data_IF_076684319015
#
_entry.id   IF_076684319015
#
_cell.length_a   1.000
_cell.length_b   1.000
_cell.length_c   1.000
_cell.angle_alpha   90.00
_cell.angle_beta   90.00
_cell.angle_gamma   90.00
#
_symmetry.space_group_name_H-M   'P 1'
#
loop_
_entity.id
_entity.type
_entity.pdbx_description
1 polymer ?
#
# COMPACT_ATOMS: atom_id res chain seq x y z
N UNK A 1 18.76 -4.52 -14.33
CA UNK A 1 18.18 -3.08 -14.63
C UNK A 1 19.58 -2.47 -14.30
N UNK A 2 19.25 -1.35 -14.70
CA UNK A 2 20.05 -0.34 -14.46
C UNK A 2 19.59 1.00 -13.26
N UNK A 3 18.79 0.77 -12.61
CA UNK A 3 18.35 2.01 -11.13
C UNK A 3 18.30 1.17 -10.25
N UNK A 4 18.53 1.62 -9.16
CA UNK A 4 18.10 1.10 -7.45
C UNK A 4 16.72 1.28 -7.18
N UNK A 5 16.55 0.16 -6.62
CA UNK A 5 14.81 -0.06 -6.15
C UNK A 5 14.85 -0.14 -4.39
N UNK A 6 14.34 0.89 -3.75
CA UNK A 6 14.33 1.17 -2.37
C UNK A 6 12.60 0.36 -1.83
N UNK A 7 12.87 -0.33 -0.85
CA UNK A 7 11.43 -0.75 0.38
C UNK A 7 11.37 0.06 0.82
N UNK A 8 9.82 0.44 1.00
CA UNK A 8 9.37 1.66 2.16
C UNK A 8 8.56 0.71 3.26
N UNK A 9 8.27 0.36 4.22
CA UNK A 9 7.59 0.17 5.26
C UNK A 9 7.40 0.66 6.59
N UNK A 10 5.30 1.44 6.63
CA UNK A 10 5.39 1.77 7.71
C UNK A 10 4.79 1.17 8.87
N UNK A 11 5.25 1.50 9.80
CA UNK A 11 4.86 0.85 11.28
C UNK A 11 4.65 1.58 12.12
N UNK A 12 3.44 1.29 13.15
CA UNK A 12 3.35 1.63 14.54
C UNK A 12 2.96 0.03 15.35
N UNK A 13 3.54 0.31 16.81
CA UNK A 13 2.92 -0.13 17.86
C UNK A 13 1.62 0.69 18.39
N UNK A 14 0.62 -0.04 17.64
CA UNK A 14 -0.78 0.87 18.88
C UNK A 14 -0.80 0.45 20.13
N UNK A 15 0.03 -0.51 20.82
CA UNK A 15 -0.28 -0.25 22.47
C UNK A 15 1.09 0.21 22.67
N UNK A 16 1.85 1.02 22.38
CA UNK A 16 2.87 2.08 23.02
C UNK A 16 1.61 3.00 23.76
N UNK A 17 2.35 3.31 25.08
CA UNK A 17 1.56 3.98 26.23
C UNK A 17 1.54 5.51 25.76
N UNK A 18 2.80 5.85 25.11
CA UNK A 18 3.00 7.49 24.80
C UNK A 18 2.44 7.70 23.68
N UNK A 19 2.74 6.82 22.32
CA UNK A 19 1.87 7.12 20.91
C UNK A 19 0.38 6.87 21.42
N UNK A 20 0.17 6.23 22.17
CA UNK A 20 -1.56 6.01 22.50
C UNK A 20 -2.11 7.22 23.57
N UNK A 21 -1.20 7.82 24.26
CA UNK A 21 -1.75 9.08 24.86
C UNK A 21 -1.71 10.06 24.19
N UNK A 22 -0.23 10.41 23.36
CA UNK A 22 -0.29 11.55 22.18
C UNK A 22 -1.63 10.96 20.99
N UNK A 23 -2.31 9.99 20.65
CA UNK A 23 -3.65 9.75 19.68
C UNK A 23 -4.24 10.33 20.08
N UNK A 24 -4.76 10.12 21.66
CA UNK A 24 -5.91 10.52 22.35
C UNK A 24 -5.73 11.50 22.94
N UNK A 25 -5.22 12.50 22.38
CA UNK A 25 -5.61 13.97 23.06
C UNK A 25 -5.67 14.81 21.50
N UNK A 26 -6.22 14.02 20.24
CA UNK A 26 -6.49 14.30 18.99
C UNK A 26 -8.11 13.83 18.78
N UNK A 27 -7.82 12.81 19.21
CA UNK A 27 -9.48 12.00 19.47
C UNK A 27 -10.23 13.24 20.07
N UNK A 28 -11.76 13.40 19.12
CA UNK A 28 -12.78 13.88 19.10
C UNK A 28 -13.77 12.74 20.17
N UNK A 29 -14.63 13.19 21.24
CA UNK A 29 -15.50 12.07 22.00
C UNK A 29 -15.97 11.22 20.82
N UNK A 30 -16.83 11.51 20.12
CA UNK A 30 -17.08 10.52 18.88
C UNK A 30 -16.20 9.76 18.42
N UNK A 31 -15.00 9.79 18.18
CA UNK A 31 -14.00 8.80 17.62
C UNK A 31 -13.52 8.49 18.38
N UNK A 32 -13.65 8.40 19.74
CA UNK A 32 -13.06 7.73 21.05
C UNK A 32 -13.77 6.48 20.84
N UNK A 33 -15.33 6.31 20.92
CA UNK A 33 -16.44 5.33 20.92
C UNK A 33 -16.06 4.41 19.84
N UNK A 34 -15.95 5.15 18.46
CA UNK A 34 -15.61 4.33 17.37
C UNK A 34 -13.80 4.60 16.79
N UNK A 35 -12.95 4.22 18.07
CA UNK A 35 -11.52 4.19 18.07
C UNK A 35 -11.29 2.64 18.01
N UNK A 36 -11.46 2.19 16.56
CA UNK A 36 -11.49 0.82 16.77
C UNK A 36 -9.63 0.43 16.99
N UNK A 37 -9.32 -0.21 17.72
CA UNK A 37 -7.59 -0.67 18.35
C UNK A 37 -7.28 -1.47 17.23
N UNK A 38 -8.33 -2.00 16.59
CA UNK A 38 -7.64 -2.94 15.43
C UNK A 38 -6.88 -2.26 14.05
N UNK A 39 -7.36 -1.04 14.41
CA UNK A 39 -6.14 -0.42 12.87
C UNK A 39 -5.07 -0.13 13.19
N UNK A 40 -4.56 0.12 14.57
CA UNK A 40 -3.18 0.34 15.21
C UNK A 40 -3.06 -1.44 15.29
N UNK A 41 -3.13 -2.00 15.11
CA UNK A 41 -2.49 -3.26 15.90
C UNK A 41 -1.51 -4.29 15.37
N UNK A 42 -0.55 -4.03 16.51
CA UNK A 42 0.92 -5.06 15.81
C UNK A 42 0.25 -6.52 16.27
N UNK A 43 1.12 -7.08 15.05
CA UNK A 43 1.07 -8.83 14.93
C UNK A 43 2.33 -9.46 15.92
N UNK A 44 3.39 -8.24 16.15
CA UNK A 44 5.00 -8.70 16.20
C UNK A 44 5.47 -9.42 15.04
N UNK A 45 5.16 -8.90 13.90
CA UNK A 45 5.87 -9.80 12.67
C UNK A 45 6.50 -8.59 11.66
N UNK A 46 6.95 -7.09 12.61
CA UNK A 46 7.69 -6.77 12.00
C UNK A 46 9.25 -6.93 11.73
N UNK A 47 9.77 -7.83 12.68
CA UNK A 47 11.06 -8.65 12.87
C UNK A 47 11.64 -9.66 11.70
N UNK A 48 10.11 -10.14 11.85
CA UNK A 48 9.79 -11.22 10.04
C UNK A 48 9.58 -10.64 8.54
N UNK A 49 8.82 -9.65 9.25
CA UNK A 49 8.74 -9.10 7.28
C UNK A 49 10.22 -8.38 7.43
N UNK A 50 11.24 -8.30 7.93
CA UNK A 50 12.50 -7.92 7.35
C UNK A 50 13.15 -9.48 6.87
N UNK A 51 13.53 -10.08 7.92
CA UNK A 51 14.15 -11.45 7.69
C UNK A 51 13.95 -12.16 6.24
N UNK A 52 12.28 -11.45 5.88
CA UNK A 52 11.94 -11.87 4.93
C UNK A 52 12.45 -11.06 3.67
N UNK A 53 12.29 -9.78 4.19
CA UNK A 53 12.86 -8.64 2.90
C UNK A 53 14.41 -9.26 2.61
N UNK A 54 15.21 -9.73 3.56
CA UNK A 54 16.57 -10.14 3.24
C UNK A 54 16.48 -11.40 2.59
N UNK A 55 15.85 -12.38 2.97
CA UNK A 55 15.91 -13.90 2.30
C UNK A 55 15.04 -13.65 0.75
N UNK A 56 14.32 -13.24 0.22
CA UNK A 56 13.62 -13.10 -0.70
C UNK A 56 13.75 -11.89 -2.00
N UNK A 57 14.39 -11.02 -1.22
CA UNK A 57 14.59 -9.95 -2.23
C UNK A 57 16.31 -8.91 -1.92
N UNK A 58 17.31 -9.97 -1.81
CA UNK A 58 18.27 -9.60 -1.45
C UNK A 58 18.95 -8.22 -2.02
N UNK A 59 18.42 -7.89 -3.37
CA UNK A 59 18.70 -7.35 -4.58
C UNK A 59 17.93 -5.84 -4.31
N UNK A 60 17.83 -5.88 -2.91
CA UNK A 60 17.16 -4.52 -2.66
C UNK A 60 18.00 -3.54 -2.40
N UNK A 61 17.90 -2.06 -2.70
CA UNK A 61 18.60 -0.94 -2.55
C UNK A 61 18.92 -0.47 -1.05
N UNK A 62 17.92 0.55 -0.88
CA UNK A 62 17.72 0.51 0.75
C UNK A 62 16.34 0.52 1.37
N UNK A 63 16.16 -0.10 2.86
CA UNK A 63 14.96 -0.73 3.50
C UNK A 63 14.96 0.58 4.13
N UNK A 64 13.16 1.36 4.02
CA UNK A 64 13.00 2.49 4.72
C UNK A 64 12.30 1.73 6.14
N UNK A 65 12.66 1.60 7.70
CA UNK A 65 11.47 1.29 8.60
C UNK A 65 10.63 2.92 8.88
N UNK A 66 9.61 3.17 8.32
CA UNK A 66 9.11 4.82 8.90
C UNK A 66 8.43 4.25 10.04
N UNK A 67 8.25 5.09 10.51
CA UNK A 67 7.66 4.99 12.33
C UNK A 67 6.89 6.38 12.95
N UNK A 68 6.35 6.47 13.73
CA UNK A 68 6.06 7.38 15.09
C UNK A 68 7.07 7.25 16.19
N UNK A 69 8.14 7.78 16.10
CA UNK A 69 9.53 7.73 17.34
C UNK A 69 9.13 6.62 17.79
N UNK A 70 9.05 5.35 17.66
CA UNK A 70 9.22 3.86 18.22
C UNK A 70 9.81 3.02 17.19
N UNK A 71 10.54 3.13 16.52
CA UNK A 71 11.95 2.21 15.97
C UNK A 71 12.29 1.18 17.05
N UNK A 72 12.03 0.25 16.83
CA UNK A 72 12.91 -0.97 18.19
C UNK A 72 14.20 -1.39 17.57
N UNK A 73 14.94 -1.55 19.31
CA UNK A 73 16.24 -1.27 19.24
C UNK A 73 16.93 -2.02 18.23
N UNK A 74 16.61 -3.56 17.93
CA UNK A 74 17.21 -4.32 16.74
C UNK A 74 16.59 -3.83 15.62
N UNK A 75 16.02 -2.89 15.10
CA UNK A 75 15.59 -2.04 13.90
C UNK A 75 16.63 -1.48 13.96
N UNK A 76 17.07 -0.20 14.91
CA UNK A 76 17.84 1.11 14.83
C UNK A 76 19.57 -0.05 15.07
N UNK A 77 19.86 -0.72 15.27
CA UNK A 77 21.27 -1.30 15.70
C UNK A 77 21.36 -1.92 13.94
N UNK A 78 20.33 -2.30 13.21
CA UNK A 78 20.96 -3.11 11.91
C UNK A 78 21.01 -2.13 11.34
N UNK A 79 22.26 -2.29 10.68
CA UNK A 79 22.77 -0.96 9.69
C UNK A 79 22.21 -1.00 8.16
N UNK A 80 21.03 -2.16 8.15
CA UNK A 80 20.77 -2.37 7.03
C UNK A 80 19.33 -1.70 6.87
N UNK A 81 18.78 -1.37 8.03
CA UNK A 81 17.61 -0.73 8.07
C UNK A 81 18.14 0.79 7.82
N UNK A 82 17.44 1.35 7.62
CA UNK A 82 17.44 2.96 7.57
C UNK A 82 16.04 3.24 8.00
N UNK A 83 16.17 3.63 9.34
CA UNK A 83 14.63 4.05 10.38
C UNK A 83 14.17 5.48 10.43
N UNK A 84 13.29 5.75 10.12
CA UNK A 84 13.07 7.15 9.83
C UNK A 84 11.70 7.51 10.55
N UNK A 85 11.41 8.58 11.64
CA UNK A 85 10.07 8.75 12.10
C UNK A 85 9.05 10.06 10.82
N UNK A 86 7.77 10.18 11.34
CA UNK A 86 6.94 10.77 10.35
C UNK A 86 7.45 12.46 10.66
N UNK A 87 8.29 12.65 11.40
CA UNK A 87 9.02 13.86 11.82
C UNK A 87 10.04 14.46 10.74
N UNK A 88 10.76 13.51 10.23
CA UNK A 88 11.91 13.10 8.91
C UNK A 88 11.31 13.88 8.20
N UNK A 89 10.24 13.57 6.88
CA UNK A 89 9.70 13.84 6.08
C UNK A 89 8.52 14.60 5.36
N UNK A 90 7.72 14.43 7.05
CA UNK A 90 6.41 15.34 6.77
C UNK A 90 6.66 16.42 7.50
N UNK A 91 5.89 17.51 6.89
CA UNK A 91 6.18 19.05 7.54
C UNK A 91 5.28 19.32 8.63
N UNK A 92 6.09 19.79 9.08
CA UNK A 92 5.51 19.92 10.96
C UNK A 92 4.20 20.06 11.21
N UNK A 93 3.61 21.53 10.46
CA UNK A 93 2.55 21.84 10.52
C UNK A 93 1.53 20.54 9.89
N UNK A 94 1.88 19.90 9.54
CA UNK A 94 0.59 18.66 9.50
C UNK A 94 0.96 16.94 10.23
N UNK A 95 1.80 17.30 11.25
CA UNK A 95 2.01 16.15 12.69
C UNK A 95 1.58 17.06 13.61
N UNK A 96 1.40 16.01 14.57
CA UNK A 96 1.38 14.58 14.53
C UNK A 96 0.24 13.97 13.66
N UNK A 97 0.37 12.91 13.02
CA UNK A 97 -0.18 12.58 12.40
C UNK A 97 -1.14 11.00 12.51
N UNK A 98 -1.69 10.49 12.34
CA UNK A 98 -2.31 9.10 12.99
C UNK A 98 -3.02 8.21 11.40
N UNK A 99 -2.62 8.97 10.53
CA UNK A 99 -3.55 8.56 9.10
C UNK A 99 -2.86 8.35 7.57
N UNK A 100 -3.13 6.97 7.74
CA UNK A 100 -2.04 6.29 6.71
C UNK A 100 -1.75 7.04 5.41
N UNK A 101 -2.94 7.37 4.84
CA UNK A 101 -3.15 8.16 3.73
C UNK A 101 -1.78 9.65 3.55
N UNK A 102 -2.07 10.10 4.55
CA UNK A 102 -1.12 11.51 5.17
C UNK A 102 0.23 10.60 4.73
N UNK A 103 0.83 9.78 5.83
CA UNK A 103 2.08 9.09 5.25
C UNK A 103 2.74 8.36 4.28
N UNK A 104 1.68 8.04 3.81
CA UNK A 104 1.64 7.48 1.96
C UNK A 104 1.99 8.51 0.85
N UNK A 105 1.13 9.64 1.53
CA UNK A 105 1.24 10.80 0.41
C UNK A 105 2.79 11.57 0.35
N UNK A 106 3.58 11.32 1.65
CA UNK A 106 4.54 12.12 1.95
C UNK A 106 5.58 11.57 1.57
N UNK A 107 6.05 10.37 1.72
CA UNK A 107 6.75 9.49 1.30
C UNK A 107 7.82 9.71 0.63
N UNK A 108 7.58 10.74 -0.46
CA UNK A 108 8.19 10.73 -2.02
C UNK A 108 9.51 12.19 -1.23
N UNK A 109 8.70 12.65 -0.14
CA UNK A 109 10.01 13.73 0.49
C UNK A 109 11.29 13.28 1.24
N UNK A 110 11.44 12.02 1.33
CA UNK A 110 12.30 11.48 1.95
C UNK A 110 13.47 11.68 0.91
N UNK A 111 14.79 12.49 1.39
CA UNK A 111 15.77 12.86 0.44
C UNK A 111 16.13 12.27 -0.40
N UNK A 112 16.73 10.92 0.38
CA UNK A 112 17.76 9.95 -0.08
C UNK A 112 16.91 8.40 -0.92
N UNK A 113 15.49 8.89 -0.87
CA UNK A 113 14.57 7.87 -1.55
C UNK A 113 14.82 7.93 -3.28
N UNK A 114 15.00 6.83 -3.38
CA UNK A 114 15.27 6.65 -4.94
C UNK A 114 14.04 6.97 -5.57
N UNK A 115 14.03 6.86 -6.90
CA UNK A 115 13.11 7.18 -8.30
C UNK A 115 12.42 6.07 -8.42
N UNK A 116 12.87 5.02 -8.18
CA UNK A 116 11.75 3.69 -8.18
C UNK A 116 11.77 2.79 -6.61
N UNK A 117 10.72 3.15 -5.42
CA UNK A 117 10.12 2.66 -4.44
C UNK A 117 9.07 1.63 -4.60
N UNK A 118 8.99 0.75 -4.04
CA UNK A 118 8.35 -0.34 -3.70
C UNK A 118 7.40 0.27 -1.96
N UNK A 119 6.23 0.58 -2.00
CA UNK A 119 5.60 0.64 -0.43
C UNK A 119 5.06 -0.48 0.13
N UNK A 120 5.24 -0.81 1.10
CA UNK A 120 4.41 -2.25 1.75
C UNK A 120 4.16 -1.00 3.14
N UNK A 121 2.37 -1.82 3.74
CA UNK A 121 2.10 -1.75 4.92
C UNK A 121 2.60 -2.73 5.36
N UNK A 122 2.66 -2.66 6.69
CA UNK A 122 3.19 -3.71 8.08
C UNK A 122 2.25 -5.42 7.76
N UNK A 123 1.22 -5.33 6.89
CA UNK A 123 0.73 -6.35 6.21
C UNK A 123 0.90 -6.95 5.31
N UNK A 124 1.82 -6.46 4.65
CA UNK A 124 2.37 -7.23 3.29
C UNK A 124 3.88 -7.42 3.19
N UNK A 125 3.48 -8.67 3.16
CA UNK A 125 4.64 -9.64 3.33
C UNK A 125 5.09 -10.07 1.85
N UNK A 126 6.86 -10.05 1.94
CA UNK A 126 7.30 -11.25 1.02
C UNK A 126 7.25 -12.60 1.21
N UNK A 127 6.86 -13.49 0.55
CA UNK A 127 6.48 -14.56 1.09
C UNK A 127 7.42 -15.62 -0.05
N UNK A 128 7.89 -15.36 -0.99
CA UNK A 128 8.55 -16.27 -2.00
C UNK A 128 9.76 -15.18 -2.37
N UNK A 129 10.85 -15.77 -3.35
CA UNK A 129 11.81 -14.79 -3.72
C UNK A 129 10.89 -14.12 -4.81
N UNK A 130 11.29 -12.96 -4.72
CA UNK A 130 10.71 -12.05 -5.99
C UNK A 130 12.59 -11.11 -6.75
N UNK A 131 11.95 -10.94 -7.91
CA UNK A 131 13.08 -10.54 -8.55
C UNK A 131 12.15 -8.53 -9.00
N UNK A 132 13.61 -8.01 -9.46
CA UNK A 132 13.45 -6.38 -9.92
C UNK A 132 12.29 -6.56 -10.56
N UNK A 133 12.16 -7.66 -11.62
CA UNK A 133 11.12 -7.50 -12.75
C UNK A 133 9.61 -7.38 -12.16
N UNK A 134 9.68 -8.06 -11.02
CA UNK A 134 8.52 -8.16 -10.67
C UNK A 134 7.18 -6.84 -9.84
N UNK A 135 7.97 -5.66 -9.95
CA UNK A 135 7.54 -4.61 -9.66
C UNK A 135 8.08 -3.65 -10.94
N UNK A 136 9.25 -3.28 -11.37
CA UNK A 136 9.43 -2.56 -12.34
C UNK A 136 10.10 -3.19 -13.63
N UNK A 137 9.28 -2.87 -14.80
CA UNK A 137 10.19 -2.88 -16.26
C UNK A 137 11.87 -3.00 -16.43
N UNK A 138 12.61 -3.07 -16.95
CA UNK A 138 13.92 -2.99 -17.32
C UNK A 138 13.92 -1.37 -17.81
N UNK A 139 12.96 -0.99 -18.01
CA UNK A 139 12.65 0.51 -18.70
C UNK A 139 12.22 1.49 -17.59
N UNK A 140 11.53 1.13 -16.67
CA UNK A 140 11.48 1.55 -15.40
C UNK A 140 10.17 1.68 -14.76
N UNK A 141 9.32 1.12 -15.67
CA UNK A 141 7.84 0.95 -15.80
C UNK A 141 7.19 0.57 -14.87
N UNK A 142 6.43 1.10 -13.79
CA UNK A 142 5.70 -0.47 -12.59
C UNK A 142 4.90 -1.23 -13.12
N UNK A 143 5.16 -2.30 -12.30
CA UNK A 143 4.40 -3.58 -13.23
C UNK A 143 2.98 -3.77 -12.05
N UNK A 144 1.72 -3.41 -12.61
CA UNK A 144 0.60 -3.38 -11.88
C UNK A 144 -0.86 -4.32 -12.86
N UNK A 145 -1.55 -4.70 -12.05
CA UNK A 145 -2.61 -5.26 -12.44
C UNK A 145 -3.68 -3.77 -13.34
N UNK A 146 -4.12 -3.94 -14.88
CA UNK A 146 -4.75 -2.94 -14.82
C UNK A 146 -5.80 -3.07 -15.23
N UNK A 147 -6.91 -4.35 -15.07
CA UNK A 147 -8.21 -4.47 -15.05
C UNK A 147 -9.04 -3.65 -14.40
N UNK A 148 -10.08 -3.59 -15.53
CA UNK A 148 -11.32 -2.35 -15.13
C UNK A 148 -11.66 -3.23 -14.19
N UNK A 149 -12.88 -2.11 -12.88
CA UNK A 149 -13.45 -2.60 -11.47
C UNK A 149 -14.17 -1.27 -11.41
N UNK A 150 -15.18 -1.23 -11.36
CA UNK A 150 -16.37 -0.55 -10.90
C UNK A 150 -16.23 -0.13 -9.47
N UNK A 151 -15.74 0.94 -8.71
CA UNK A 151 -15.70 1.39 -7.74
C UNK A 151 -17.52 1.10 -6.66
N UNK A 152 -17.23 0.46 -5.97
CA UNK A 152 -18.87 -0.38 -5.23
C UNK A 152 -18.97 0.38 -4.02
N UNK A 153 -19.62 1.61 -3.67
CA UNK A 153 -19.72 1.84 -2.41
C UNK A 153 -20.40 0.73 -1.32
N UNK A 154 -19.29 0.29 -0.58
CA UNK A 154 -19.68 0.03 0.60
C UNK A 154 -19.01 0.12 2.24
N UNK A 155 -17.95 0.89 1.97
CA UNK A 155 -17.72 1.58 3.03
C UNK A 155 -17.28 3.15 2.91
N UNK A 156 -16.96 4.12 3.98
CA UNK A 156 -16.02 5.49 4.14
C UNK A 156 -15.35 5.33 3.02
N UNK A 157 -13.97 4.04 3.10
CA UNK A 157 -12.91 4.41 2.15
C UNK A 157 -13.50 4.25 1.01
N UNK A 158 -14.71 3.32 0.52
CA UNK A 158 -15.04 3.72 -1.00
C UNK A 158 -15.20 4.99 -1.50
N UNK A 159 -15.58 6.34 -0.59
CA UNK A 159 -15.03 7.38 -1.23
C UNK A 159 -13.62 7.87 -1.28
N UNK A 160 -12.71 7.89 -0.70
CA UNK A 160 -11.49 7.94 -0.81
C UNK A 160 -10.88 7.24 -2.10
N UNK A 161 -11.60 6.16 -2.42
CA UNK A 161 -10.77 5.59 -3.69
C UNK A 161 -11.52 6.40 -4.64
N UNK A 162 -13.11 6.56 -4.68
CA UNK A 162 -13.85 7.65 -5.36
C UNK A 162 -13.49 8.89 -5.63
N UNK A 163 -12.39 9.63 -4.39
CA UNK A 163 -12.03 11.32 -5.34
C UNK A 163 -10.43 10.87 -5.64
N UNK A 164 -9.90 9.44 -5.89
CA UNK A 164 -8.85 9.40 -6.68
C UNK A 164 -9.21 9.24 -8.13
N UNK A 165 -10.81 8.39 -8.49
CA UNK A 165 -11.40 8.41 -9.86
C UNK A 165 -12.06 9.73 -10.44
N UNK A 166 -12.22 10.48 -9.45
CA UNK A 166 -12.67 12.06 -9.92
C UNK A 166 -11.56 12.41 -10.38
N UNK A 167 -10.49 12.84 -9.64
CA UNK A 167 -9.11 13.16 -10.70
C UNK A 167 -8.51 12.83 -11.42
N UNK A 168 -8.48 11.44 -11.38
CA UNK A 168 -8.39 10.31 -12.82
C UNK A 168 -9.44 11.33 -13.74
N UNK A 169 -10.41 10.69 -13.63
CA UNK A 169 -11.60 11.48 -14.77
C UNK A 169 -11.40 12.71 -15.74
N UNK A 170 -11.04 13.78 -14.26
CA UNK A 170 -10.55 15.18 -14.95
C UNK A 170 -9.50 15.09 -15.56
N UNK A 171 -8.29 14.73 -14.96
CA UNK A 171 -6.78 14.76 -16.42
C UNK A 171 -6.41 13.88 -17.20
N UNK A 172 -6.99 12.66 -16.97
CA UNK A 172 -6.65 11.43 -17.78
C UNK A 172 -7.78 10.72 -18.56
N UNK A 173 -8.80 11.70 -19.25
CA UNK A 173 -10.31 11.44 -20.08
C UNK A 173 -10.03 9.38 -20.70
N UNK A 174 -10.83 8.83 -20.59
CA UNK A 174 -10.31 7.57 -20.90
C UNK A 174 -10.32 7.37 -22.50
N UNK A 175 -10.94 8.35 -23.47
CA UNK A 175 -11.10 8.69 -24.38
C UNK A 175 -9.54 8.60 -25.47
N UNK A 176 -8.96 8.85 -24.57
CA UNK A 176 -7.63 9.43 -24.76
C UNK A 176 -6.46 9.00 -24.72
N UNK A 177 -6.44 7.90 -23.90
CA UNK A 177 -5.19 6.89 -23.62
C UNK A 177 -5.63 5.60 -23.75
N UNK A 178 -7.08 5.06 -23.35
CA UNK A 178 -7.48 3.67 -23.62
C UNK A 178 -6.68 3.28 -24.80
N UNK A 179 -7.28 3.82 -26.08
CA UNK A 179 -7.27 3.41 -27.55
C UNK A 179 -5.66 2.49 -27.38
N UNK A 180 -4.88 4.13 -26.95
CA UNK A 180 -3.20 3.42 -27.08
C UNK A 180 -2.60 2.52 -26.13
N UNK A 181 -3.52 2.00 -25.18
CA UNK A 181 -3.08 1.32 -24.37
C UNK A 181 -3.55 -0.25 -24.39
N UNK A 182 -4.82 -0.41 -25.25
CA UNK A 182 -5.93 -1.49 -24.87
C UNK A 182 -5.24 -2.85 -24.89
N UNK A 183 -4.23 -3.35 -25.40
CA UNK A 183 -3.76 -4.64 -25.02
C UNK A 183 -3.01 -4.58 -23.47
N UNK A 184 -2.69 -3.71 -23.00
CA UNK A 184 -2.61 -3.12 -21.42
C UNK A 184 -3.42 -3.76 -20.52
N UNK A 185 -4.88 -3.96 -20.62
CA UNK A 185 -6.03 -3.86 -20.08
C UNK A 185 -6.74 -5.18 -20.73
N UNK A 186 -6.90 -5.97 -21.88
CA UNK A 186 -6.90 -7.05 -22.45
C UNK A 186 -5.81 -7.71 -22.71
N UNK A 187 -5.63 -8.48 -21.44
CA UNK A 187 -4.61 -9.25 -21.05
C UNK A 187 -4.21 -10.44 -20.82
N UNK A 188 -5.12 -11.43 -21.04
CA UNK A 188 -5.83 -12.93 -20.82
C UNK A 188 -4.80 -14.11 -20.05
N UNK A 189 -3.01 -13.60 -20.67
CA UNK A 189 -2.28 -14.38 -19.33
C UNK A 189 -2.31 -13.56 -18.32
N UNK A 190 -2.07 -12.52 -18.27
CA UNK A 190 -1.56 -11.89 -16.85
C UNK A 190 -3.07 -11.99 -16.12
N UNK A 191 -4.31 -11.55 -16.29
CA UNK A 191 -5.40 -11.08 -16.00
C UNK A 191 -6.19 -12.16 -15.64
N UNK A 192 -5.98 -12.85 -16.58
CA UNK A 192 -6.77 -14.47 -17.00
C UNK A 192 -9.04 -13.94 -17.53
N UNK A 193 -9.38 -14.42 -17.78
CA UNK A 193 -10.23 -14.29 -18.66
C UNK A 193 -11.50 -13.99 -18.12
N UNK A 194 -12.01 -14.06 -16.67
CA UNK A 194 -13.10 -13.13 -15.89
C UNK A 194 -12.81 -11.62 -16.03
N UNK A 195 -11.46 -11.62 -15.49
CA UNK A 195 -10.99 -10.05 -15.27
C UNK A 195 -10.76 -9.31 -16.40
N UNK A 196 -10.51 -10.18 -17.58
CA UNK A 196 -10.50 -9.34 -18.90
C UNK A 196 -12.18 -9.49 -19.43
N UNK A 197 -12.83 -10.62 -19.24
CA UNK A 197 -14.49 -10.08 -19.52
C UNK A 197 -15.46 -8.91 -18.62
N UNK A 198 -14.66 -8.81 -17.49
CA UNK A 198 -15.34 -7.14 -16.49
C UNK A 198 -14.65 -6.34 -16.82
N UNK A 199 -13.44 -6.24 -17.70
CA UNK A 199 -12.52 -4.76 -18.07
C UNK A 199 -13.91 -4.46 -19.34
N UNK A 200 -13.93 -5.87 -20.38
CA UNK A 200 -14.50 -5.44 -21.80
C UNK A 200 -16.18 -5.37 -21.42
N UNK A 201 -16.47 -5.70 -20.42
CA UNK A 201 -17.87 -5.34 -20.05
C UNK A 201 -17.95 -3.33 -19.37
N UNK A 202 -16.98 -3.35 -19.22
CA UNK A 202 -16.96 -1.95 -18.71
C UNK A 202 -16.51 -0.96 -20.02
N UNK A 203 -15.93 -1.38 -21.13
CA UNK A 203 -15.94 -0.78 -21.84
C UNK A 203 -17.00 0.67 -22.34
N UNK A 204 -18.32 0.02 -22.39
CA UNK A 204 -19.00 0.76 -22.65
C UNK A 204 -19.29 1.88 -21.94
N UNK A 205 -19.12 2.21 -20.87
CA UNK A 205 -18.54 3.37 -20.34
C UNK A 205 -18.04 4.69 -20.43
N UNK A 206 -18.40 6.00 -20.62
CA UNK A 206 -17.02 6.96 -21.59
C UNK A 206 -16.03 7.03 -20.48
N UNK A 207 -16.18 6.88 -19.28
CA UNK A 207 -15.16 7.54 -18.08
C UNK A 207 -14.95 6.06 -17.93
N UNK A 208 -13.31 6.22 -16.68
CA UNK A 208 -12.85 5.47 -16.23
C UNK A 208 -13.71 5.04 -14.97
N UNK A 209 -14.35 3.44 -15.20
CA UNK A 209 -15.43 3.44 -13.92
C UNK A 209 -14.51 3.30 -12.38
N UNK A 210 -13.22 3.11 -12.63
CA UNK A 210 -12.35 2.41 -11.62
C UNK A 210 -11.30 1.34 -12.45
N UNK A 211 -10.54 1.21 -10.98
CA UNK A 211 -9.49 0.03 -11.21
C UNK A 211 -9.50 -1.12 -10.37
N UNK A 212 -8.64 -2.46 -10.75
CA UNK A 212 -9.04 -3.44 -9.78
C UNK A 212 -7.87 -2.93 -8.84
N UNK A 213 -8.39 -3.31 -6.91
CA UNK A 213 -7.57 -3.11 -6.13
C UNK A 213 -7.21 -4.18 -5.83
N UNK A 214 -5.50 -4.54 -6.06
CA UNK A 214 -5.13 -6.24 -5.79
C UNK A 214 -4.43 -6.31 -3.90
N UNK A 215 -4.47 -4.78 -3.77
CA UNK A 215 -3.72 -4.51 -2.28
C UNK A 215 -2.43 -4.97 -1.74
N UNK A 216 -1.65 -4.99 -2.99
CA UNK A 216 -0.18 -5.64 -3.20
C UNK A 216 0.50 -4.46 -2.78
N UNK A 217 1.86 -5.29 -1.91
CA UNK A 217 3.01 -3.91 -2.30
C UNK A 217 3.04 -3.29 -3.51
N UNK A 218 2.93 -1.32 -3.34
CA UNK A 218 3.07 -0.69 -4.55
C UNK A 218 4.29 -0.16 -5.13
N UNK A 219 4.69 -0.46 -6.51
CA UNK A 219 5.71 0.51 -7.36
C UNK A 219 5.53 1.61 -7.41
N UNK A 220 6.18 2.66 -6.74
CA UNK A 220 5.81 4.02 -6.72
C UNK A 220 7.26 4.57 -7.85
N UNK A 221 6.97 5.92 -8.35
CA UNK A 221 7.86 6.93 -9.23
C UNK A 221 7.72 8.09 -8.33
N UNK A 222 9.00 8.15 -7.92
CA UNK A 222 9.24 9.94 -7.01
C UNK A 222 8.75 10.62 -7.76
N UNK A 223 9.54 10.91 -8.96
CA UNK A 223 8.67 11.72 -9.86
C UNK A 223 7.16 12.59 -10.23
N UNK A 224 6.58 10.93 -10.09
CA UNK A 224 5.27 11.39 -10.01
C UNK A 224 4.51 12.28 -9.06
N UNK A 225 5.20 11.54 -7.73
CA UNK A 225 4.46 12.75 -6.25
C UNK A 225 5.11 14.14 -6.98
N UNK A 226 6.34 14.66 -7.30
CA UNK A 226 7.05 15.59 -7.27
C UNK A 226 6.02 16.32 -8.06
N UNK A 227 5.65 15.96 -9.52
CA UNK A 227 5.14 16.27 -10.61
C UNK A 227 2.90 16.73 -9.97
N UNK A 228 2.61 16.10 -9.77
CA UNK A 228 1.50 15.78 -8.88
C UNK A 228 1.25 17.12 -7.88
N UNK A 229 2.65 17.30 -7.58
CA UNK A 229 2.39 18.09 -5.41
C UNK A 229 2.80 19.49 -6.91
N UNK A 230 3.50 19.27 -8.03
CA UNK A 230 3.79 20.75 -9.10
C UNK A 230 2.10 20.97 -9.60
N UNK A 231 1.81 20.15 -9.93
CA UNK A 231 0.36 20.59 -10.56
C UNK A 231 -0.70 20.73 -10.29
N UNK A 232 -0.92 19.65 -8.69
CA UNK A 232 -2.32 19.97 -7.51
C UNK A 232 -2.07 19.61 -6.75
N UNK A 233 -1.07 21.23 -5.75
CA UNK A 233 -0.51 20.75 -4.10
C UNK A 233 -1.70 20.33 -3.44
N UNK A 234 -2.87 21.12 -3.41
CA UNK A 234 -3.77 20.96 -3.09
C UNK A 234 -4.32 19.13 -2.42
N UNK A 235 -4.05 18.41 -3.51
CA UNK A 235 -4.14 16.81 -2.65
C UNK A 235 -3.32 16.59 -2.21
N UNK A 236 -2.25 17.18 -2.01
CA UNK A 236 -1.20 16.84 -0.42
C UNK A 236 -1.69 17.64 0.50
N UNK A 237 -2.05 19.05 0.86
CA UNK A 237 -2.62 19.70 1.37
C UNK A 237 -3.27 19.05 2.05
N UNK A 238 -4.93 19.22 1.23
CA UNK A 238 -6.32 18.74 1.81
C UNK A 238 -6.03 17.30 2.42
N UNK A 239 -4.99 16.71 2.21
CA UNK A 239 -4.69 14.92 2.57
C UNK A 239 -4.48 15.15 4.23
N UNK A 240 -3.03 16.21 4.06
CA UNK A 240 -2.01 16.49 5.25
C UNK A 240 -2.63 16.98 6.17
N UNK A 241 -3.62 17.56 6.60
CA UNK A 241 -4.56 18.48 7.30
C UNK A 241 -5.29 16.95 8.13
N UNK A 242 -5.75 16.10 7.63
CA UNK A 242 -6.60 15.26 8.17
C UNK A 242 -5.37 14.62 9.06
N UNK A 243 -5.98 14.30 10.63
CA UNK A 243 -5.01 14.07 11.27
C UNK A 243 -5.46 12.57 11.38
N UNK A 244 -6.28 11.97 11.11
CA UNK A 244 -7.24 10.79 10.97
C UNK A 244 -8.06 10.62 9.68
N UNK A 245 -8.26 9.62 9.02
CA UNK A 245 -8.81 8.86 8.18
C UNK A 245 -10.19 9.74 7.70
N UNK A 246 -10.32 10.52 6.51
CA UNK A 246 -11.06 11.49 6.40
C UNK A 246 -12.01 10.94 4.90
N UNK A 247 -12.92 11.08 5.11
CA UNK A 247 -13.49 10.51 3.09
C UNK A 247 -13.14 11.73 2.15
N UNK A 248 -12.61 12.60 2.60
CA UNK A 248 -12.21 13.59 1.68
C UNK A 248 -10.34 13.68 1.46
N UNK A 249 -10.09 12.63 1.94
CA UNK A 249 -8.72 12.42 1.85
C UNK A 249 -8.19 11.58 -0.16
N UNK A 250 -6.76 11.81 -0.16
CA UNK A 250 -6.21 10.99 -1.18
C UNK A 250 -5.50 10.17 -0.91
N UNK A 251 -5.22 8.57 -1.52
CA UNK A 251 -4.47 7.75 -0.75
C UNK A 251 -3.27 7.45 -2.20
N UNK A 252 -2.14 6.97 -1.97
CA UNK A 252 -1.14 6.30 -3.05
C UNK A 252 -1.85 5.64 -3.87
N UNK A 253 -2.85 5.25 -4.20
CA UNK A 253 -3.65 4.59 -4.84
C UNK A 253 -3.51 5.74 -6.32
N UNK A 254 -3.89 7.16 -5.95
CA UNK A 254 -4.30 7.67 -7.01
C UNK A 254 -3.03 7.65 -7.68
N UNK A 255 -1.45 8.04 -7.33
CA UNK A 255 -0.62 7.58 -8.14
C UNK A 255 -0.34 6.52 -9.54
N UNK A 256 -1.18 5.04 -8.53
CA UNK A 256 -1.54 3.96 -9.07
C UNK A 256 -2.36 3.88 -10.35
N UNK A 257 -3.25 4.65 -9.84
CA UNK A 257 -4.38 4.90 -10.80
C UNK A 257 -4.09 5.99 -11.87
N UNK A 258 -3.33 6.46 -12.00
CA UNK A 258 -2.68 7.97 -12.85
C UNK A 258 -1.82 6.76 -13.88
N UNK A 259 -0.92 5.83 -13.51
CA UNK A 259 -0.22 5.09 -14.08
C UNK A 259 -1.21 4.19 -14.76
N UNK A 260 -2.37 3.24 -14.39
CA UNK A 260 -3.09 3.06 -15.06
C UNK A 260 -3.91 3.72 -15.62
N UNK A 261 -4.33 4.89 -16.04
CA UNK A 261 -4.80 5.72 -16.81
C UNK A 261 -4.29 6.10 -17.89
N UNK A 262 -2.97 6.40 -17.39
CA UNK A 262 -1.73 6.90 -18.71
C UNK A 262 -1.09 6.13 -19.50
N UNK A 263 -1.53 4.74 -18.91
CA UNK A 263 -0.71 3.67 -19.46
C UNK A 263 0.70 3.54 -19.28
N UNK A 264 1.20 4.10 -18.30
CA UNK A 264 2.43 3.85 -18.04
C UNK A 264 2.83 3.23 -16.83
N UNK A 265 2.10 1.73 -16.96
CA UNK A 265 2.75 0.63 -16.68
C UNK A 265 2.67 -0.78 -17.20
N UNK A 266 3.22 -1.92 -16.80
CA UNK A 266 3.12 -3.13 -17.37
C UNK A 266 2.29 -4.44 -17.11
N UNK A 267 1.38 -5.44 -17.40
CA UNK A 267 0.64 -5.84 -16.84
C UNK A 267 1.64 -6.74 -15.91
N UNK A 268 0.83 -7.09 -14.60
CA UNK A 268 1.09 -7.91 -13.54
C UNK A 268 0.59 -8.87 -13.80
N UNK A 269 1.39 -10.12 -13.41
CA UNK A 269 0.72 -11.60 -13.44
C UNK A 269 -0.50 -11.48 -12.47
N UNK A 270 -1.75 -12.26 -11.91
CA UNK A 270 -2.41 -12.31 -10.91
C UNK A 270 -1.76 -13.29 -10.07
N UNK A 271 -1.15 -13.93 -10.18
CA UNK A 271 -0.53 -14.99 -9.44
C UNK A 271 0.87 -14.27 -8.87
N UNK A 272 0.82 -13.81 -8.68
CA UNK A 272 2.15 -12.85 -8.15
C UNK A 272 1.57 -12.54 -6.80
N UNK A 273 0.00 -11.97 -6.29
CA UNK A 273 0.11 -11.67 -4.67
C UNK A 273 -0.98 -11.91 -4.64
N UNK A 274 -1.52 -12.49 -2.98
CA UNK A 274 -3.17 -12.90 -2.86
C UNK A 274 -3.60 -11.87 -1.39
N UNK A 275 -4.46 -11.02 -1.09
CA UNK A 275 -4.69 -10.52 0.28
C UNK A 275 -5.66 -12.12 1.11
N UNK A 276 -5.47 -12.54 2.04
CA UNK A 276 -6.23 -13.10 2.90
C UNK A 276 -6.64 -11.79 4.27
N UNK A 277 -8.19 -12.10 4.73
CA UNK A 277 -8.53 -11.36 5.95
C UNK A 277 -8.23 -12.71 6.72
N UNK A 278 -7.61 -12.56 7.85
CA UNK A 278 -7.64 -13.53 9.58
C UNK A 278 -8.68 -13.05 10.27
N UNK A 279 -9.63 -13.74 10.35
CA UNK A 279 -10.57 -13.63 11.44
C UNK A 279 -10.74 -14.80 12.24
N UNK A 280 -10.32 -15.77 11.75
CA UNK A 280 -10.41 -17.02 12.91
C UNK A 280 -8.96 -17.78 12.46
N UNK A 281 -9.20 -18.60 13.64
CA UNK A 281 -7.87 -20.01 13.20
C UNK A 281 -7.70 -20.63 12.14
N UNK A 282 -9.03 -21.03 11.50
CA UNK A 282 -9.29 -21.47 9.95
C UNK A 282 -8.19 -21.25 8.70
N UNK A 283 -8.42 -19.68 8.81
CA UNK A 283 -7.84 -18.95 7.92
C UNK A 283 -6.22 -19.20 7.96
N UNK A 284 -5.47 -19.59 9.00
CA UNK A 284 -4.34 -19.76 8.92
C UNK A 284 -4.01 -20.74 7.98
N UNK A 285 -4.60 -21.75 7.51
CA UNK A 285 -4.59 -23.13 6.38
C UNK A 285 -4.61 -22.35 5.43
N UNK A 286 -4.78 -20.89 4.83
CA UNK A 286 -5.12 -20.51 4.29
C UNK A 286 -3.80 -19.41 3.84
N UNK A 287 -3.44 -18.91 4.79
CA UNK A 287 -1.98 -18.64 4.70
C UNK A 287 -0.87 -19.22 4.44
N UNK A 288 -0.92 -20.48 5.05
CA UNK A 288 -0.45 -21.62 5.19
C UNK A 288 0.26 -21.67 3.46
N UNK A 289 -0.95 -21.52 2.97
CA UNK A 289 -0.82 -22.35 1.72
C UNK A 289 -0.31 -20.97 0.81
N UNK A 290 -0.95 -19.82 0.89
CA UNK A 290 -0.33 -18.55 0.05
C UNK A 290 0.85 -18.47 0.54
N UNK A 291 1.43 -19.03 1.44
CA UNK A 291 3.33 -18.57 2.10
C UNK A 291 4.12 -19.14 0.62
N UNK A 292 3.35 -20.40 0.13
CA UNK A 292 4.35 -21.48 -0.32
C UNK A 292 4.13 -21.20 -1.90
N UNK A 293 2.81 -20.64 -2.46
CA UNK A 293 2.12 -20.43 -3.75
C UNK A 293 2.18 -18.71 -4.32
N UNK A 294 2.62 -17.93 -3.38
CA UNK A 294 2.40 -16.25 -3.78
C UNK A 294 3.93 -16.03 -3.59
N UNK A 295 4.15 -14.92 -4.25
CA UNK A 295 5.28 -13.66 -4.04
C UNK A 295 5.22 -13.03 -2.68
N UNK A 296 3.87 -11.99 -2.55
CA UNK A 296 3.17 -10.91 -1.44
C UNK A 296 1.91 -12.02 -1.40
N UNK A 297 2.13 -12.19 0.12
CA UNK A 297 1.30 -12.19 1.23
C UNK A 297 0.99 -11.77 2.05
N UNK A 298 -0.54 -10.75 1.33
CA UNK A 298 -1.48 -9.08 2.64
C UNK A 298 -2.13 -10.04 3.65
N UNK A 299 -2.05 -9.68 4.60
CA UNK A 299 -2.69 -10.58 5.93
C UNK A 299 -3.15 -9.36 6.49
N UNK A 300 -4.73 -8.79 6.09
CA UNK A 300 -5.28 -8.40 6.77
C UNK A 300 -6.40 -8.52 7.93
N UNK A 301 -6.20 -7.56 8.75
CA UNK A 301 -6.97 -7.95 10.24
C UNK A 301 -8.56 -7.85 10.12
N UNK A 302 -9.32 -9.05 10.05
CA UNK A 302 -10.91 -9.17 10.50
C UNK A 302 -10.74 -9.64 12.18
N UNK A 303 -9.79 -9.56 12.55
CA UNK A 303 -9.97 -10.78 14.11
C UNK A 303 -10.63 -9.96 14.89
N UNK A 304 -11.36 -10.30 15.72
CA UNK A 304 -12.01 -9.74 16.85
C UNK A 304 -11.28 -9.70 18.36
N UNK A 305 -11.34 -8.96 19.23
CA UNK A 305 -10.25 -8.32 19.86
C UNK A 305 -9.73 -9.61 20.98
N UNK A 306 -11.47 -10.36 21.28
CA UNK A 306 -11.14 -11.14 22.26
C UNK A 306 -10.64 -12.70 22.06
N UNK A 307 -10.55 -13.04 20.12
CA UNK A 307 -9.84 -13.86 19.79
C UNK A 307 -7.97 -13.51 19.46
N UNK A 308 -7.84 -12.02 19.52
CA UNK A 308 -6.70 -11.62 18.96
C UNK A 308 -5.66 -12.45 19.14
N UNK A 309 -5.24 -12.46 20.89
CA UNK A 309 -3.95 -12.71 21.34
C UNK A 309 -3.33 -14.32 21.28
N UNK A 310 -4.84 -14.70 20.60
CA UNK A 310 -4.42 -15.97 20.77
C UNK A 310 -3.95 -16.99 18.89
N UNK A 311 -4.93 -15.78 17.87
CA UNK A 311 -4.74 -16.12 16.57
C UNK A 311 -3.49 -15.83 16.37
N UNK A 312 -2.74 -14.32 16.95
CA UNK A 312 -1.77 -13.67 16.72
C UNK A 312 -0.71 -14.71 17.02
N UNK A 313 -0.59 -15.15 17.94
CA UNK A 313 0.45 -16.07 18.67
C UNK A 313 0.83 -17.30 17.64
N UNK A 314 -0.59 -18.03 17.40
CA UNK A 314 -0.03 -18.95 15.80
C UNK A 314 0.41 -18.57 14.77
N UNK A 315 -0.14 -17.06 14.10
CA UNK A 315 0.46 -16.50 13.07
C UNK A 315 1.79 -16.49 13.33
N UNK A 316 2.10 -15.67 14.74
CA UNK A 316 3.89 -15.75 14.42
C UNK A 316 4.48 -16.99 14.13
N UNK A 317 4.37 -18.35 14.77
CA UNK A 317 4.57 -19.10 14.60
C UNK A 317 4.64 -19.66 13.45
N UNK A 318 3.47 -19.65 12.04
CA UNK A 318 3.66 -20.11 11.10
C UNK A 318 4.33 -19.25 10.12
N UNK A 319 4.32 -18.25 10.73
CA UNK A 319 5.44 -16.90 9.71
C UNK A 319 6.70 -16.96 9.93
N UNK A 320 7.34 -17.83 10.95
CA UNK A 320 9.16 -18.24 11.02
C UNK A 320 9.41 -18.98 10.09
N UNK A 321 10.20 -18.51 9.61
CA UNK A 321 10.90 -18.93 8.50
C UNK A 321 12.74 -19.46 9.05
#
# INVERSE_FOLDING_TARGET
MAFPIDFVVSWVDGSDPTWVAKKNEYLTDSQKIDANNSRYRDYGLLKNWFDRVWRYAPWVNNVYLITDNQAPNWAIEDSRIITLDHEDFIPKQYLPTFNSSVIEMNLWRIDELNEHFVYFNDDMFVAQPVSREDFFTPEGLPVLNGSLRPIIAREMFSKIVFNNMLFVNQKFPKSDYFRKHTRKYINIRNYGIVAVLVTISNLIYHNWVGFFEDHLAYPNLKSWFLDLNTTNPEIFTQTSMHRFRSPDDYTIWLLKNMYLATGTFSPRNKNFGEMVGVSNVNDLRKVKRLLKSKKIVVINDSIDDFQASSIINKLVNLMEI
#
